data_IF_782829353901
#
_entry.id   IF_782829353901
#
_cell.length_a   1.000
_cell.length_b   1.000
_cell.length_c   1.000
_cell.angle_alpha   90.00
_cell.angle_beta   90.00
_cell.angle_gamma   90.00
#
_symmetry.space_group_name_H-M   'P 1'
#
loop_
_entity.id
_entity.type
_entity.pdbx_description
1 polymer ?
#
# COMPACT_ATOMS: atom_id res chain seq x y z
N UNK A 1 -15.02 9.70 -15.07
CA UNK A 1 -15.76 9.83 -14.04
C UNK A 1 -15.67 11.61 -14.17
N UNK A 2 -16.95 12.05 -14.23
CA UNK A 2 -16.52 13.73 -14.05
C UNK A 2 -17.20 13.64 -12.94
N UNK A 3 -16.27 14.07 -11.45
CA UNK A 3 -16.99 14.24 -10.08
C UNK A 3 -17.11 15.70 -9.35
N UNK A 4 -17.58 16.27 -11.06
CA UNK A 4 -17.93 18.11 -10.74
C UNK A 4 -19.58 18.83 -9.86
N UNK A 5 -19.97 17.65 -9.88
CA UNK A 5 -21.39 18.16 -9.54
C UNK A 5 -21.76 17.82 -7.80
N UNK A 6 -20.12 17.93 -7.16
CA UNK A 6 -21.00 17.37 -5.61
C UNK A 6 -21.45 16.51 -5.16
N UNK A 7 -21.85 15.10 -5.98
CA UNK A 7 -22.16 14.20 -5.51
C UNK A 7 -21.16 13.40 -5.63
N UNK A 8 -21.77 11.97 -4.07
CA UNK A 8 -20.73 11.25 -4.27
C UNK A 8 -21.43 9.97 -4.75
N UNK A 9 -20.36 9.17 -5.64
CA UNK A 9 -20.63 8.07 -6.28
C UNK A 9 -19.58 6.95 -6.13
N UNK A 10 -20.37 5.74 -6.30
CA UNK A 10 -19.02 4.18 -5.82
C UNK A 10 -18.23 4.74 -7.36
N UNK A 11 -16.51 4.71 -6.83
CA UNK A 11 -15.71 4.30 -8.21
C UNK A 11 -14.82 3.41 -8.17
N UNK A 12 -15.27 2.31 -7.63
CA UNK A 12 -14.51 1.19 -7.12
C UNK A 12 -15.57 0.19 -6.23
N UNK A 13 -15.71 -1.52 -6.33
CA UNK A 13 -16.13 -1.99 -6.18
C UNK A 13 -18.02 -1.74 -5.98
N UNK A 14 -18.53 -3.37 -6.56
CA UNK A 14 -19.94 -3.71 -6.35
C UNK A 14 -20.47 -3.97 -4.91
N UNK A 15 -19.58 -3.96 -3.61
CA UNK A 15 -20.52 -4.24 -2.45
C UNK A 15 -19.52 -5.24 -2.11
N UNK A 16 -19.70 -6.88 -2.95
CA UNK A 16 -20.03 -8.00 -2.73
C UNK A 16 -18.22 -7.85 -1.97
N UNK A 17 -17.92 -8.52 -0.56
CA UNK A 17 -16.77 -8.56 0.13
C UNK A 17 -16.03 -9.73 -0.39
N UNK A 18 -15.05 -9.55 -1.60
CA UNK A 18 -14.07 -10.50 -2.19
C UNK A 18 -13.02 -9.80 -2.97
N UNK A 19 -12.73 -10.65 -3.39
CA UNK A 19 -11.06 -9.98 -4.41
C UNK A 19 -11.49 -10.41 -5.90
N UNK A 20 -11.93 -9.40 -6.84
CA UNK A 20 -11.86 -10.48 -7.79
C UNK A 20 -12.61 -9.43 -9.49
N UNK A 21 -12.55 -9.44 -10.61
CA UNK A 21 -12.88 -8.51 -11.60
C UNK A 21 -11.87 -7.79 -12.11
N UNK A 22 -10.51 -8.25 -12.06
CA UNK A 22 -9.83 -8.00 -12.75
C UNK A 22 -9.73 -8.01 -14.61
N UNK A 23 -9.79 -6.84 -15.04
CA UNK A 23 -9.67 -6.64 -16.38
C UNK A 23 -11.21 -6.21 -16.58
N UNK A 24 -12.13 -6.27 -15.35
CA UNK A 24 -13.30 -5.20 -15.78
C UNK A 24 -13.16 -3.70 -14.99
N UNK A 25 -14.53 -3.06 -15.58
CA UNK A 25 -14.57 -1.56 -14.84
C UNK A 25 -14.75 -1.49 -13.11
N UNK A 26 -14.00 -0.83 -12.27
CA UNK A 26 -14.13 -0.80 -10.97
C UNK A 26 -14.76 -0.76 -10.68
N UNK A 27 -15.82 -0.27 -10.86
CA UNK A 27 -17.22 -0.30 -10.33
C UNK A 27 -17.72 -1.82 -10.34
N UNK A 28 -17.66 -2.69 -11.08
CA UNK A 28 -18.30 -3.83 -11.18
C UNK A 28 -17.54 -4.76 -10.70
N UNK A 29 -15.84 -4.71 -10.21
CA UNK A 29 -15.12 -5.80 -9.38
C UNK A 29 -15.54 -5.62 -8.01
N UNK A 30 -15.60 -6.80 -6.94
CA UNK A 30 -15.10 -6.90 -5.79
C UNK A 30 -13.82 -6.65 -4.96
N UNK A 31 -14.41 -5.72 -4.36
CA UNK A 31 -13.15 -5.21 -3.20
C UNK A 31 -13.08 -5.87 -1.79
N UNK A 32 -11.64 -6.50 -1.28
CA UNK A 32 -11.97 -7.15 -0.39
C UNK A 32 -11.24 -6.57 0.89
N UNK A 33 -12.16 -5.78 1.67
CA UNK A 33 -11.91 -4.75 2.81
C UNK A 33 -10.79 -3.41 2.40
N UNK A 34 -11.17 -2.49 1.39
CA UNK A 34 -10.71 -1.05 1.08
C UNK A 34 -9.72 -0.87 2.03
N UNK A 35 -8.86 0.18 2.80
CA UNK A 35 -8.01 0.66 3.71
C UNK A 35 -7.79 2.08 3.39
N UNK A 36 -7.11 2.12 2.08
CA UNK A 36 -6.52 3.34 1.69
C UNK A 36 -6.57 3.25 0.31
N UNK A 37 -6.34 4.51 -0.49
CA UNK A 37 -6.18 4.84 -1.87
C UNK A 37 -4.98 5.93 -1.90
N UNK A 38 -4.64 5.76 -2.88
CA UNK A 38 -3.62 6.77 -3.36
C UNK A 38 -3.53 6.91 -5.30
N UNK A 39 -2.75 7.74 -5.64
CA UNK A 39 -3.01 8.38 -7.07
C UNK A 39 -1.61 8.57 -7.93
N UNK A 40 -1.27 8.10 -8.60
CA UNK A 40 -0.03 8.50 -8.91
C UNK A 40 0.20 9.84 -9.99
N UNK A 41 0.88 9.79 -10.34
CA UNK A 41 1.14 11.34 -11.72
C UNK A 41 0.67 10.74 -12.80
N UNK A 42 0.18 9.70 -13.10
CA UNK A 42 -0.10 9.44 -14.42
C UNK A 42 -2.08 9.63 -14.32
N UNK A 43 -2.56 9.36 -12.92
CA UNK A 43 -3.95 9.19 -12.54
C UNK A 43 -4.20 7.99 -12.59
N UNK A 44 -3.68 6.92 -12.51
CA UNK A 44 -3.78 5.80 -12.16
C UNK A 44 -4.73 5.68 -10.34
N UNK A 45 -5.22 5.02 -10.35
CA UNK A 45 -5.83 4.95 -8.26
C UNK A 45 -5.31 3.14 -7.74
N UNK A 46 -4.23 3.74 -6.59
CA UNK A 46 -4.38 2.79 -5.95
C UNK A 46 -5.18 2.32 -4.74
N UNK A 47 -5.74 1.16 -4.71
CA UNK A 47 -6.51 1.01 -4.03
C UNK A 47 -5.92 -0.64 -2.85
N UNK A 48 -5.35 -0.23 -1.47
CA UNK A 48 -5.25 -0.86 -0.19
C UNK A 48 -5.61 -1.86 -0.34
N UNK A 49 -5.70 -3.33 -0.39
CA UNK A 49 -7.31 -4.13 0.24
C UNK A 49 -6.50 -5.11 1.36
N UNK A 50 -7.30 -4.50 2.84
CA UNK A 50 -6.23 -4.74 4.00
C UNK A 50 -6.59 -6.96 4.15
N UNK A 51 -7.86 -7.07 3.88
CA UNK A 51 -8.53 -8.64 4.02
C UNK A 51 -8.18 -9.38 2.75
N UNK A 52 -7.76 -8.73 1.49
CA UNK A 52 -7.64 -9.33 0.32
C UNK A 52 -5.63 -9.11 0.26
N UNK A 53 -4.74 -8.82 1.37
CA UNK A 53 -3.61 -8.96 1.45
C UNK A 53 -2.62 -8.37 0.08
N UNK A 54 -2.87 -7.24 -0.20
CA UNK A 54 -2.57 -6.70 -1.89
C UNK A 54 -3.14 -5.26 -2.03
N UNK A 55 -2.58 -4.84 -3.25
CA UNK A 55 -3.12 -3.72 -3.98
C UNK A 55 -3.47 -4.24 -4.94
N UNK A 56 -5.00 -3.23 -4.96
CA UNK A 56 -5.73 -3.15 -6.61
C UNK A 56 -4.99 -1.72 -7.53
N UNK A 57 -4.83 -2.10 -8.53
CA UNK A 57 -4.78 -0.97 -9.46
C UNK A 57 -5.89 -0.17 -10.22
N UNK A 58 -6.26 0.67 -10.61
CA UNK A 58 -6.78 0.93 -11.56
C UNK A 58 -7.33 2.16 -12.13
N UNK A 59 -7.03 2.31 -13.87
CA UNK A 59 -6.08 2.77 -14.88
C UNK A 59 -7.54 3.94 -15.54
N UNK A 60 -6.53 5.37 -16.12
CA UNK A 60 -7.50 6.05 -16.47
C UNK A 60 -8.20 5.73 -17.42
N UNK A 61 -8.85 4.59 -17.83
CA UNK A 61 -9.63 3.98 -18.22
C UNK A 61 -11.01 3.55 -17.13
N UNK A 62 -10.45 3.07 -16.25
CA UNK A 62 -11.36 2.41 -14.93
C UNK A 62 -11.19 0.97 -14.94
N UNK A 63 -9.92 0.73 -15.54
CA UNK A 63 -10.27 -1.21 -15.51
C UNK A 63 -9.36 -1.26 -14.22
N UNK A 64 -9.90 -2.16 -13.47
CA UNK A 64 -9.00 -2.82 -12.24
C UNK A 64 -8.46 -4.03 -12.87
N UNK A 65 -6.92 -4.21 -11.82
CA UNK A 65 -5.76 -5.35 -12.24
C UNK A 65 -5.77 -5.95 -10.71
N UNK A 66 -5.15 -6.41 -10.37
CA UNK A 66 -4.24 -7.19 -9.35
C UNK A 66 -2.71 -6.69 -9.73
N UNK A 67 -2.67 -5.28 -8.50
CA UNK A 67 -1.12 -4.53 -8.85
C UNK A 67 0.10 -5.38 -8.13
N UNK A 68 -0.36 -5.63 -6.85
CA UNK A 68 0.40 -6.58 -5.79
C UNK A 68 0.02 -7.37 -4.82
N UNK A 69 0.23 -8.67 -4.37
CA UNK A 69 -0.40 -9.49 -3.53
C UNK A 69 -0.79 -10.69 -4.43
N UNK A 70 -0.14 -11.56 -3.86
CA UNK A 70 -1.12 -12.97 -4.57
C UNK A 70 -2.53 -13.27 -3.56
N UNK A 71 -2.58 -12.19 -2.79
CA UNK A 71 -4.17 -12.79 -1.79
C UNK A 71 -3.64 -13.71 -0.41
N UNK A 72 -2.45 -14.40 -0.67
CA UNK A 72 -2.36 -15.30 1.06
C UNK A 72 -1.68 -13.82 1.56
N UNK A 73 -1.78 -14.14 3.14
CA UNK A 73 -1.19 -13.56 4.16
C UNK A 73 0.43 -14.10 4.07
N UNK A 74 1.53 -12.99 4.23
CA UNK A 74 2.64 -13.38 4.91
C UNK A 74 3.55 -12.39 4.80
N UNK A 75 4.88 -12.65 4.62
CA UNK A 75 6.10 -11.64 4.76
C UNK A 75 6.70 -12.20 3.64
N UNK A 76 6.62 -11.95 2.18
CA UNK A 76 7.95 -12.70 0.91
C UNK A 76 8.06 -11.82 0.15
N UNK A 77 8.82 -11.89 -0.36
CA UNK A 77 9.00 -11.34 -1.95
C UNK A 77 9.98 -10.08 -1.99
N UNK A 78 10.09 -9.83 -1.42
CA UNK A 78 11.33 -8.72 -1.22
C UNK A 78 12.57 -8.94 -2.37
N UNK A 79 12.35 -8.40 -3.38
CA UNK A 79 13.40 -8.57 -4.41
C UNK A 79 13.25 -8.80 -5.50
N UNK A 80 11.85 -9.50 -5.47
CA UNK A 80 10.51 -10.09 -6.58
C UNK A 80 9.85 -8.52 -6.93
N UNK A 81 9.04 -9.88 -7.92
CA UNK A 81 8.20 -8.68 -8.82
C UNK A 81 6.81 -8.88 -7.53
N UNK A 82 6.03 -7.54 -7.03
CA UNK A 82 5.31 -7.03 -6.29
C UNK A 82 3.79 -8.13 -6.12
N UNK A 83 3.76 -8.33 -7.52
CA UNK A 83 2.42 -8.86 -7.43
C UNK A 83 2.10 -10.50 -7.05
N UNK A 84 3.77 -10.63 -6.96
CA UNK A 84 4.55 -12.46 -6.68
C UNK A 84 4.23 -12.51 -4.88
N UNK A 85 4.62 -11.09 -4.04
CA UNK A 85 4.53 -10.80 -2.85
C UNK A 85 3.60 -11.22 -1.90
N UNK A 86 3.60 -11.99 -0.66
CA UNK A 86 2.63 -12.00 0.45
C UNK A 86 2.67 -10.83 1.03
N UNK A 87 1.56 -10.69 1.58
CA UNK A 87 1.39 -9.05 2.17
C UNK A 87 0.66 -9.48 3.32
N UNK A 88 1.07 -8.88 4.62
CA UNK A 88 -0.05 -8.76 6.19
C UNK A 88 -0.76 -7.73 6.32
N UNK A 89 -2.37 -7.81 5.46
CA UNK A 89 -2.77 -7.13 5.99
C UNK A 89 -2.78 -5.49 5.97
N UNK A 90 -2.25 -5.17 5.16
CA UNK A 90 -1.75 -3.70 4.74
C UNK A 90 -2.78 -2.51 5.33
N UNK A 91 -2.60 -1.44 5.59
CA UNK A 91 -3.38 -0.32 6.10
C UNK A 91 -3.11 0.65 5.71
N UNK A 92 -1.95 1.22 5.00
CA UNK A 92 -1.93 2.58 4.50
C UNK A 92 -0.92 2.32 3.46
N UNK A 93 -0.70 3.79 2.75
CA UNK A 93 -0.41 3.67 0.94
C UNK A 93 -0.10 5.41 0.91
N UNK A 94 1.10 5.53 0.34
CA UNK A 94 0.95 6.77 -0.65
C UNK A 94 2.22 6.51 -1.62
N UNK A 95 1.87 7.43 -2.84
CA UNK A 95 2.40 7.31 -3.71
C UNK A 95 3.81 8.46 -3.46
N UNK A 96 5.08 8.32 -4.24
CA UNK A 96 6.22 9.30 -3.60
C UNK A 96 6.04 9.91 -5.36
N UNK A 97 7.43 11.01 -5.46
CA UNK A 97 7.42 11.77 -6.08
C UNK A 97 8.06 11.07 -7.48
N UNK A 98 8.20 9.54 -7.13
CA UNK A 98 8.80 8.95 -8.57
C UNK A 98 7.57 7.61 -9.03
N UNK A 99 6.65 7.98 -8.43
CA UNK A 99 5.26 6.84 -8.03
C UNK A 99 5.75 5.87 -7.77
N UNK A 100 6.57 6.30 -7.02
CA UNK A 100 6.53 4.52 -5.84
C UNK A 100 5.46 4.42 -5.08
N UNK A 101 5.09 3.02 -4.98
CA UNK A 101 4.26 2.47 -3.61
C UNK A 101 4.76 2.66 -2.47
N UNK A 102 4.79 3.56 -1.27
CA UNK A 102 4.94 3.16 0.35
C UNK A 102 3.70 2.37 0.76
N UNK A 103 4.03 1.61 1.21
CA UNK A 103 2.93 0.45 1.70
C UNK A 103 3.35 0.30 3.08
N UNK A 104 2.27 0.73 3.79
CA UNK A 104 2.47 -0.03 5.10
C UNK A 104 1.71 -1.13 5.58
N UNK A 105 2.59 -2.56 6.10
CA UNK A 105 2.57 -3.74 5.50
C UNK A 105 2.36 -4.70 7.36
N UNK A 106 0.85 -3.60 7.78
CA UNK A 106 0.98 -3.90 9.38
C UNK A 106 1.35 -4.74 10.09
N UNK A 107 0.38 -6.03 9.64
CA UNK A 107 0.81 -7.03 10.62
C UNK A 107 1.99 -7.95 10.44
N UNK A 108 2.57 -7.33 9.47
CA UNK A 108 4.42 -7.70 8.97
C UNK A 108 5.47 -7.20 9.83
N UNK A 109 4.70 -6.18 10.75
CA UNK A 109 5.56 -4.83 11.19
C UNK A 109 6.56 -3.79 10.14
N UNK A 110 6.26 -3.89 8.81
CA UNK A 110 7.30 -3.34 7.84
C UNK A 110 6.66 -2.16 7.54
N UNK A 111 7.68 -1.43 6.69
CA UNK A 111 6.83 -0.55 5.22
C UNK A 111 7.68 -1.02 4.43
N UNK A 112 7.21 -1.26 3.03
CA UNK A 112 7.69 -1.72 1.84
C UNK A 112 7.22 -0.72 0.51
N UNK A 113 8.55 -0.41 -0.10
CA UNK A 113 8.64 0.02 -1.14
C UNK A 113 8.31 -1.13 -2.51
N UNK A 114 6.83 -0.69 -3.47
CA UNK A 114 6.93 -0.66 -5.08
C UNK A 114 7.51 -0.01 -5.85
N UNK A 115 8.52 -0.03 -6.51
CA UNK A 115 9.23 0.39 -7.76
C UNK A 115 8.37 0.46 -8.53
N UNK A 116 7.92 1.56 -8.78
CA UNK A 116 7.05 1.93 -10.29
C UNK A 116 7.74 1.89 -11.68
N UNK A 117 9.16 1.36 -11.82
CA UNK A 117 9.20 1.24 -12.67
C UNK A 117 9.45 -0.70 -13.33
N UNK A 118 10.45 -0.87 -12.34
CA UNK A 118 10.52 -2.74 -12.54
C UNK A 118 9.52 -3.14 -11.78
N UNK A 119 8.92 -3.05 -10.64
CA UNK A 119 7.54 -3.28 -10.30
C UNK A 119 8.33 -4.38 -8.97
N UNK A 120 9.73 -4.10 -8.75
CA UNK A 120 9.98 -5.06 -7.14
C UNK A 120 9.31 -4.71 -6.22
N UNK A 121 9.89 -5.44 -4.95
CA UNK A 121 9.11 -4.63 -3.89
C UNK A 121 10.17 -5.01 -3.10
N UNK A 122 10.97 -4.10 -2.08
CA UNK A 122 11.68 -4.51 -0.66
C UNK A 122 10.92 -3.69 0.10
N UNK A 123 11.28 -3.99 1.77
CA UNK A 123 11.62 -3.42 3.24
C UNK A 123 12.36 -2.67 2.80
N UNK A 124 11.80 -1.34 3.38
CA UNK A 124 12.32 -0.18 3.56
C UNK A 124 12.34 0.38 4.58
N UNK A 125 11.63 -0.13 5.53
CA UNK A 125 11.56 -0.33 7.07
C UNK A 125 11.31 -1.32 8.17
N UNK A 126 11.61 -1.81 9.49
CA UNK A 126 11.05 -2.58 9.96
C UNK A 126 11.07 -3.71 9.56
N UNK A 127 10.34 -4.55 9.52
CA UNK A 127 10.13 -6.27 9.53
C UNK A 127 10.51 -7.14 10.32
N UNK A 128 10.42 -6.64 11.31
CA UNK A 128 10.31 -7.44 12.95
C UNK A 128 9.74 -6.77 13.73
N UNK A 129 9.38 -7.16 14.93
CA UNK A 129 8.46 -6.75 16.00
C UNK A 129 9.39 -6.00 17.29
N UNK A 130 9.36 -4.84 17.58
CA UNK A 130 10.32 -4.02 18.41
C UNK A 130 9.66 -2.31 18.18
N UNK A 131 9.96 -1.86 19.28
CA UNK A 131 10.29 -0.58 19.30
C UNK A 131 11.77 -0.03 19.33
N UNK A 132 12.57 -0.79 19.35
CA UNK A 132 14.21 0.11 19.34
C UNK A 132 14.90 0.48 18.26
N UNK A 133 16.46 0.81 17.78
CA UNK A 133 16.64 1.07 16.20
C UNK A 133 16.38 2.54 16.04
N UNK A 134 16.28 3.46 17.08
CA UNK A 134 16.57 4.96 16.33
C UNK A 134 17.99 5.76 16.46
N UNK A 135 18.15 6.18 15.54
CA UNK A 135 19.36 6.56 14.89
C UNK A 135 20.27 6.00 14.35
N UNK A 136 19.38 4.24 13.62
CA UNK A 136 20.05 3.20 13.07
C UNK A 136 19.51 3.32 11.64
N UNK A 137 19.77 2.22 11.03
CA UNK A 137 19.08 1.91 9.67
C UNK A 137 17.58 1.55 9.31
N UNK A 138 16.85 1.84 8.98
CA UNK A 138 15.30 1.67 8.77
C UNK A 138 15.04 0.37 9.10
N UNK A 139 15.76 -0.62 8.00
CA UNK A 139 15.62 -1.83 7.98
C UNK A 139 16.10 -2.80 9.47
N UNK A 140 16.49 -1.82 10.27
CA UNK A 140 17.55 -2.68 11.50
C UNK A 140 16.74 -2.07 12.57
N UNK A 141 15.55 -1.08 12.12
CA UNK A 141 14.51 -0.84 13.30
C UNK A 141 13.24 -1.49 13.99
N UNK A 142 12.91 -2.31 14.97
CA UNK A 142 11.66 -2.58 15.10
C UNK A 142 10.50 -1.78 14.98
N UNK A 143 9.30 -2.09 14.56
CA UNK A 143 8.10 -1.35 14.28
C UNK A 143 7.25 -2.35 15.18
N UNK A 144 5.98 -2.00 15.70
CA UNK A 144 5.15 -2.88 16.31
C UNK A 144 3.83 -2.04 15.57
N UNK A 145 2.96 -2.76 14.88
CA UNK A 145 1.47 -2.44 14.07
C UNK A 145 1.70 -1.25 13.50
N UNK A 146 2.26 -0.28 12.65
CA UNK A 146 2.31 0.35 11.85
C UNK A 146 1.28 0.44 11.16
N UNK A 147 0.38 1.72 11.49
CA UNK A 147 -0.82 1.96 10.82
C UNK A 147 -0.96 3.25 9.61
N UNK A 148 0.34 4.12 9.61
CA UNK A 148 -0.08 5.40 8.78
C UNK A 148 1.28 5.60 8.39
N UNK A 149 1.41 6.15 6.90
CA UNK A 149 2.46 6.68 6.40
C UNK A 149 2.45 8.17 6.09
N UNK A 150 2.94 8.99 5.71
CA UNK A 150 3.23 10.44 5.46
C UNK A 150 4.44 10.39 4.82
N UNK A 151 4.54 11.39 3.35
CA UNK A 151 5.89 11.72 2.85
C UNK A 151 6.08 13.22 2.49
N UNK A 152 7.04 13.76 2.73
CA UNK A 152 7.36 15.33 2.50
C UNK A 152 7.70 15.69 1.48
N UNK A 153 8.03 16.92 0.55
CA UNK A 153 7.94 17.13 -0.63
C UNK A 153 9.76 17.18 -0.29
N UNK A 154 10.52 16.44 0.61
CA UNK A 154 11.79 15.76 0.20
C UNK A 154 12.25 14.49 0.26
N UNK A 155 10.88 13.92 0.29
CA UNK A 155 11.38 12.22 -0.15
C UNK A 155 11.23 11.35 1.44
N UNK A 156 10.64 12.17 2.70
CA UNK A 156 10.85 11.96 3.85
C UNK A 156 10.10 11.03 4.29
N UNK A 157 10.17 10.12 5.06
CA UNK A 157 8.94 8.87 5.24
C UNK A 157 8.76 8.95 6.62
N UNK A 158 7.19 9.69 6.92
CA UNK A 158 6.89 9.35 8.41
C UNK A 158 5.77 8.65 8.62
N UNK A 159 6.25 7.22 9.92
CA UNK A 159 5.02 6.47 10.05
C UNK A 159 5.02 6.51 11.48
N UNK A 160 2.96 6.07 11.25
CA UNK A 160 2.94 6.17 12.70
C UNK A 160 3.29 4.41 12.91
N UNK A 161 3.91 4.58 13.98
CA UNK A 161 4.33 3.51 14.53
C UNK A 161 3.30 3.09 15.89
N UNK A 162 2.33 2.44 15.60
CA UNK A 162 0.92 2.41 16.28
C UNK A 162 0.87 2.03 18.02
N UNK A 163 1.11 1.08 17.66
CA UNK A 163 1.57 0.03 19.55
C UNK A 163 2.86 0.80 20.10
N UNK A 164 3.89 0.65 19.50
CA UNK A 164 5.44 1.73 20.28
C UNK A 164 4.15 3.32 20.55
N UNK A 165 3.53 3.56 20.16
CA UNK A 165 2.71 5.40 20.34
C UNK A 165 3.93 6.39 19.95
N UNK A 166 4.20 6.30 18.99
CA UNK A 166 5.73 7.15 18.13
C UNK A 166 5.12 6.69 17.26
N UNK A 167 5.32 8.39 16.60
CA UNK A 167 5.88 8.70 15.02
C UNK A 167 7.60 8.36 14.56
N UNK A 168 7.60 7.88 13.86
CA UNK A 168 9.50 7.09 13.14
C UNK A 168 9.38 8.09 12.02
N UNK A 169 10.36 8.63 11.66
CA UNK A 169 10.92 9.16 10.48
C UNK A 169 12.49 8.70 10.03
N UNK A 170 12.45 8.95 8.76
CA UNK A 170 13.76 7.99 7.83
C UNK A 170 13.47 8.93 6.36
N UNK A 171 15.08 9.61 5.93
CA UNK A 171 15.24 9.92 4.93
C UNK A 171 15.11 8.60 3.78
N UNK A 172 15.09 9.11 2.10
CA UNK A 172 15.01 8.01 1.53
C UNK A 172 16.17 8.33 0.70
#
# INVERSE_FOLDING_TARGET
>A
MDLVNGKIETFAGNGVKERSGDGRLARDASLMGPRAVCMDSQGNTYICERAGNGVRKVDVDGIISTYAGTGERGYMGDGGLAWMAKWGAPKAMRCDNQDNLIVVDTENNAVRKIDSISGLVTTIAGGHQGGEGDGGIPTSAGLERPHGCGIDSNGNIYIADGVNHRVRAFGV
#
